data_IF_454734323779
#
_entry.id   IF_454734323779
#
_cell.length_a   1.000
_cell.length_b   1.000
_cell.length_c   1.000
_cell.angle_alpha   90.00
_cell.angle_beta   90.00
_cell.angle_gamma   90.00
#
_symmetry.space_group_name_H-M   'P 1'
#
loop_
_entity.id
_entity.type
_entity.pdbx_description
1 polymer ?
#
# COMPACT_ATOMS: atom_id res chain seq x y z
N UNK A 1 -6.87 80.99 -10.42
CA UNK A 1 -6.19 79.88 -10.74
C UNK A 1 -6.37 78.23 -10.34
N UNK A 2 -6.82 77.16 -11.00
CA UNK A 2 -7.50 76.08 -10.31
C UNK A 2 -6.82 75.14 -9.14
N UNK A 3 -7.55 74.50 -8.93
CA UNK A 3 -8.96 73.61 -8.36
C UNK A 3 -9.95 73.01 -7.22
N UNK A 4 -10.43 73.34 -7.39
CA UNK A 4 -12.02 72.05 -6.45
C UNK A 4 -10.84 70.85 -5.95
N UNK A 5 -10.76 70.87 -4.40
CA UNK A 5 -10.80 69.40 -4.18
C UNK A 5 -11.96 68.38 -3.96
N UNK A 6 -11.77 67.26 -4.85
CA UNK A 6 -12.85 66.11 -4.65
C UNK A 6 -13.55 65.61 -3.78
N UNK A 7 -14.80 65.46 -3.38
CA UNK A 7 -15.53 64.27 -4.14
C UNK A 7 -15.85 63.34 -3.74
N UNK A 8 -16.52 62.89 -2.44
CA UNK A 8 -16.87 61.31 -2.25
C UNK A 8 -16.49 60.33 -1.66
N UNK A 9 -16.50 59.94 -0.46
CA UNK A 9 -16.96 58.90 -0.12
C UNK A 9 -17.21 57.22 -1.17
N UNK A 10 -17.34 56.76 -0.58
CA UNK A 10 -17.33 54.48 -0.18
C UNK A 10 -16.04 53.72 -0.96
N UNK A 11 -16.08 52.58 -0.68
CA UNK A 11 -16.70 51.55 0.03
C UNK A 11 -15.45 50.70 0.18
N UNK A 12 -15.56 49.53 1.44
CA UNK A 12 -14.66 48.74 1.05
C UNK A 12 -13.22 48.22 0.91
N UNK A 13 -12.18 48.07 2.07
CA UNK A 13 -11.32 47.27 2.01
C UNK A 13 -10.40 46.47 2.95
N UNK A 14 -11.09 45.71 2.98
CA UNK A 14 -10.43 44.49 4.00
C UNK A 14 -9.50 43.54 2.88
N UNK A 15 -8.79 43.85 2.52
CA UNK A 15 -7.64 43.50 2.19
C UNK A 15 -6.95 42.61 3.14
N UNK A 16 -7.89 41.40 3.57
CA UNK A 16 -6.59 40.19 4.26
C UNK A 16 -6.51 39.61 3.09
N UNK A 17 -4.98 39.90 3.31
CA UNK A 17 -3.98 39.07 2.86
C UNK A 17 -3.87 37.27 2.51
N UNK A 18 -5.13 36.64 1.31
CA UNK A 18 -4.81 35.14 1.56
C UNK A 18 -3.28 35.31 1.26
N UNK A 19 -2.42 34.92 2.32
CA UNK A 19 -1.52 34.27 2.41
C UNK A 19 -1.43 32.64 1.76
N UNK A 20 -0.77 32.55 0.97
CA UNK A 20 -0.56 31.98 -0.13
C UNK A 20 -0.60 30.43 0.25
N UNK A 21 -2.36 29.88 0.85
CA UNK A 21 -2.33 28.58 1.17
C UNK A 21 -1.27 27.53 -0.09
N UNK A 22 -0.15 27.21 0.52
CA UNK A 22 0.72 26.26 0.35
C UNK A 22 -0.43 25.04 -0.27
N UNK A 23 -0.91 24.85 -0.91
CA UNK A 23 -1.98 24.08 -1.03
C UNK A 23 -1.18 22.69 -1.03
N UNK A 24 -1.57 22.31 0.33
CA UNK A 24 -1.65 20.66 0.68
C UNK A 24 -2.00 19.80 -0.38
N UNK A 25 -0.93 18.84 -1.33
CA UNK A 25 -1.54 18.39 -2.79
C UNK A 25 -2.45 17.37 -2.03
N UNK A 26 -3.89 17.29 -2.81
CA UNK A 26 -5.11 16.13 -2.37
C UNK A 26 -4.31 14.84 -1.91
N UNK A 27 -4.76 14.05 -1.22
CA UNK A 27 -4.47 12.70 -1.50
C UNK A 27 -4.58 11.90 -2.47
N UNK A 28 -3.61 11.69 -3.61
CA UNK A 28 -2.96 11.26 -4.42
C UNK A 28 -2.92 9.75 -4.46
N UNK A 29 -3.77 9.00 -5.42
CA UNK A 29 -3.18 7.51 -4.86
C UNK A 29 -2.32 7.36 -5.16
N UNK A 30 -1.12 6.85 -4.66
CA UNK A 30 -0.04 6.39 -4.38
C UNK A 30 0.47 5.85 -5.58
N UNK A 31 0.82 6.98 -6.85
CA UNK A 31 1.86 6.35 -7.81
C UNK A 31 2.78 5.31 -7.73
N UNK A 32 2.68 4.33 -8.98
CA UNK A 32 4.15 3.68 -8.03
C UNK A 32 5.40 4.60 -8.52
N UNK A 33 5.73 5.23 -8.81
CA UNK A 33 6.66 6.35 -8.99
C UNK A 33 6.95 6.76 -7.54
N UNK A 34 5.50 7.26 -7.01
CA UNK A 34 5.51 8.08 -5.30
C UNK A 34 6.37 6.96 -4.43
N UNK A 35 6.00 5.16 -4.46
CA UNK A 35 6.57 4.64 -3.73
C UNK A 35 7.77 3.89 -3.77
N UNK A 36 7.93 4.17 -5.45
CA UNK A 36 9.50 3.69 -5.67
C UNK A 36 10.41 4.89 -5.14
N UNK A 37 9.95 6.53 -5.10
CA UNK A 37 10.70 7.70 -4.49
C UNK A 37 10.96 7.72 -3.19
N UNK A 38 9.36 7.01 -2.24
CA UNK A 38 9.30 6.32 -1.23
C UNK A 38 10.39 5.53 -0.33
N UNK A 39 10.42 4.47 -1.70
CA UNK A 39 11.43 3.06 -1.35
C UNK A 39 12.95 3.66 -0.75
N UNK A 40 13.26 4.88 -1.73
CA UNK A 40 14.84 5.22 -1.56
C UNK A 40 15.11 6.30 -0.06
N UNK A 41 14.54 6.25 0.25
CA UNK A 41 14.24 6.91 1.78
C UNK A 41 13.92 5.88 3.09
N UNK A 42 13.23 4.64 2.73
CA UNK A 42 12.67 3.89 3.92
C UNK A 42 14.01 2.98 4.25
N UNK A 43 14.03 2.36 4.91
CA UNK A 43 14.77 0.82 5.27
C UNK A 43 14.39 -0.19 4.68
N UNK A 44 15.41 -1.26 4.00
CA UNK A 44 14.90 -2.13 3.52
C UNK A 44 13.43 -3.19 3.86
N UNK A 45 13.75 -3.38 5.65
CA UNK A 45 12.95 -3.73 6.08
C UNK A 45 11.44 -3.40 5.92
N UNK A 46 10.81 -2.03 5.52
CA UNK A 46 10.09 -1.15 5.46
C UNK A 46 9.63 -1.50 4.07
N UNK A 47 10.26 -1.60 3.29
CA UNK A 47 10.18 -1.80 1.96
C UNK A 47 8.41 -2.66 1.62
N UNK A 48 8.93 -4.03 1.92
CA UNK A 48 7.89 -4.86 2.23
C UNK A 48 6.46 -4.28 2.98
N UNK A 49 6.80 -3.59 3.77
CA UNK A 49 5.17 -3.30 4.82
C UNK A 49 4.57 -2.74 3.72
N UNK A 50 5.10 -1.16 2.84
CA UNK A 50 4.88 -0.48 2.41
C UNK A 50 4.20 -1.18 0.78
N UNK A 51 4.64 -2.36 0.08
CA UNK A 51 4.17 -2.80 -1.12
C UNK A 51 2.92 -3.80 -0.64
N UNK A 52 3.18 -4.22 0.69
CA UNK A 52 1.94 -4.97 1.25
C UNK A 52 0.92 -4.31 1.58
N UNK A 53 1.39 -3.12 2.16
CA UNK A 53 -0.43 -2.41 2.39
C UNK A 53 -1.11 -2.12 0.98
N UNK A 54 -0.22 -1.84 -0.62
CA UNK A 54 -0.76 -1.57 -1.65
C UNK A 54 -1.38 -2.69 -2.35
N UNK A 55 -0.85 -4.15 -2.04
CA UNK A 55 -0.96 -5.14 -2.66
C UNK A 55 -2.35 -5.84 -2.11
N UNK A 56 -2.16 -6.04 -0.61
CA UNK A 56 -3.42 -6.07 0.69
C UNK A 56 -4.70 -6.04 -0.51
N UNK A 57 -4.84 -4.68 -0.54
CA UNK A 57 -6.22 -4.57 -0.95
C UNK A 57 -6.74 -4.77 -2.37
N UNK A 58 -5.69 -5.61 -2.95
CA UNK A 58 -5.49 -5.63 -4.53
C UNK A 58 -5.90 -7.39 -4.35
N UNK A 59 -5.23 -7.88 -3.83
CA UNK A 59 -5.52 -9.00 -3.20
C UNK A 59 -6.80 -9.94 -2.87
N UNK A 60 -7.11 -9.02 -2.01
CA UNK A 60 -8.61 -9.14 -1.12
C UNK A 60 -9.59 -9.01 -1.34
N UNK A 61 -9.31 -7.95 -2.70
CA UNK A 61 -10.58 -7.98 -3.84
C UNK A 61 -10.71 -9.51 -4.93
N UNK A 62 -9.60 -10.32 -4.91
CA UNK A 62 -9.38 -11.40 -5.59
C UNK A 62 -10.11 -12.92 -4.90
N UNK A 63 -8.98 -12.76 -3.93
CA UNK A 63 -9.04 -13.63 -3.15
C UNK A 63 -9.22 -13.37 -1.55
N UNK A 64 -10.39 -13.22 -0.74
CA UNK A 64 -10.44 -12.57 0.76
C UNK A 64 -10.22 -13.80 1.43
N UNK A 65 -9.94 -14.70 1.33
CA UNK A 65 -10.17 -16.27 2.46
C UNK A 65 -8.50 -16.35 2.56
N UNK A 66 -7.48 -16.25 1.79
CA UNK A 66 -5.91 -16.24 1.54
C UNK A 66 -5.12 -15.04 1.57
N UNK A 67 -6.15 -14.05 1.50
CA UNK A 67 -5.24 -12.30 1.58
C UNK A 67 -3.59 -12.33 2.05
N UNK A 68 -4.08 -12.92 3.41
CA UNK A 68 -2.53 -12.75 3.80
C UNK A 68 -1.99 -14.12 4.48
N UNK A 69 -1.71 -14.99 3.29
CA UNK A 69 -1.06 -15.60 2.89
C UNK A 69 -0.42 -15.83 1.76
N UNK A 70 -1.26 -15.02 0.94
CA UNK A 70 -0.66 -15.29 -0.57
C UNK A 70 0.00 -13.57 -0.65
N UNK A 71 -0.34 -12.84 0.20
CA UNK A 71 0.34 -11.51 0.10
C UNK A 71 1.93 -11.79 1.08
N UNK A 72 1.72 -12.73 1.64
CA UNK A 72 2.97 -12.74 2.47
C UNK A 72 3.67 -13.80 1.41
N UNK A 73 3.14 -14.51 0.81
CA UNK A 73 4.32 -15.12 -0.39
C UNK A 73 4.52 -14.37 -1.54
N UNK A 74 4.05 -13.18 -1.56
CA UNK A 74 3.77 -12.23 -2.90
C UNK A 74 5.25 -11.32 -2.39
N UNK A 75 5.08 -10.99 -1.32
CA UNK A 75 5.98 -10.11 -0.42
C UNK A 75 7.87 -10.82 0.17
N UNK A 76 8.08 -12.20 0.08
CA UNK A 76 9.21 -12.48 -0.63
C UNK A 76 9.29 -12.40 -1.93
N UNK A 77 9.08 -12.09 -2.67
CA UNK A 77 9.62 -11.74 -4.16
C UNK A 77 10.07 -10.60 -4.70
N UNK A 78 10.98 -9.79 -5.25
CA UNK A 78 11.76 -8.71 -5.30
C UNK A 78 10.59 -7.60 -5.28
N UNK A 79 11.54 -6.30 -4.84
CA UNK A 79 10.43 -5.12 -4.94
C UNK A 79 10.33 -4.90 -6.23
N UNK A 80 10.83 -4.87 -6.83
CA UNK A 80 10.92 -4.88 -8.88
C UNK A 80 9.18 -5.48 -9.16
N UNK A 81 8.97 -6.69 -9.09
CA UNK A 81 8.45 -7.43 -9.43
C UNK A 81 6.92 -7.48 -8.45
N UNK A 82 6.56 -7.12 -7.27
CA UNK A 82 5.78 -6.27 -6.11
C UNK A 82 5.19 -5.17 -6.89
N UNK A 83 6.02 -3.86 -7.10
CA UNK A 83 5.79 -2.65 -7.98
C UNK A 83 5.06 -3.12 -9.26
N UNK A 84 5.50 -4.11 -10.03
CA UNK A 84 4.51 -4.66 -11.65
C UNK A 84 3.52 -5.41 -10.91
N UNK A 85 3.62 -6.10 -10.25
CA UNK A 85 2.04 -6.46 -9.75
C UNK A 85 1.24 -5.35 -9.39
N UNK A 86 1.23 -4.21 -8.73
CA UNK A 86 0.27 -3.10 -8.29
C UNK A 86 -0.04 -2.53 -9.43
N UNK A 87 1.15 -2.00 -10.52
CA UNK A 87 1.14 -1.54 -11.94
C UNK A 87 0.23 -2.29 -12.81
N UNK A 88 -0.41 -3.90 -12.89
CA UNK A 88 -0.78 -4.70 -13.41
C UNK A 88 -1.11 -5.98 -13.04
N UNK A 89 -3.15 -5.31 -12.92
CA UNK A 89 -3.79 -6.09 -12.42
C UNK A 89 -4.00 -6.99 -13.09
N UNK A 90 -3.43 -7.57 -14.37
CA UNK A 90 -3.36 -8.88 -15.38
C UNK A 90 -1.97 -9.76 -14.24
N UNK A 91 -1.28 -9.44 -14.05
CA UNK A 91 0.34 -9.79 -13.21
C UNK A 91 -0.34 -9.77 -12.46
N UNK A 92 -1.37 -9.39 -11.33
CA UNK A 92 -1.80 -9.61 -9.80
C UNK A 92 -2.70 -11.00 -10.08
N UNK A 93 -3.60 -10.79 -10.87
CA UNK A 93 -4.41 -11.72 -10.80
C UNK A 93 -3.09 -13.39 -11.23
N UNK A 94 -3.06 -13.01 -11.70
CA UNK A 94 -1.37 -14.42 -12.52
C UNK A 94 -1.12 -15.08 -11.08
N UNK A 95 -0.55 -13.85 -10.59
CA UNK A 95 0.52 -14.41 -9.37
C UNK A 95 -0.45 -14.96 -8.25
N UNK A 96 -1.52 -14.71 -8.15
CA UNK A 96 -2.26 -14.79 -7.00
C UNK A 96 -2.63 -16.26 -7.63
N UNK A 97 -3.17 -16.81 -8.67
CA UNK A 97 -3.76 -17.90 -9.33
C UNK A 97 -2.69 -18.76 -8.41
N UNK A 98 -0.98 -18.74 -8.81
CA UNK A 98 -0.37 -19.43 -8.72
C UNK A 98 0.17 -19.54 -7.64
N UNK A 99 -0.27 -18.42 -6.56
CA UNK A 99 0.35 -18.65 -4.95
C UNK A 99 -0.23 -19.31 -4.70
N UNK A 100 -2.28 -19.25 -5.29
CA UNK A 100 -3.10 -20.11 -4.73
C UNK A 100 -2.87 -21.53 -4.43
N UNK A 101 -2.40 -22.15 -5.73
CA UNK A 101 -2.23 -23.11 -6.18
C UNK A 101 -0.98 -23.75 -4.89
N UNK A 102 0.29 -22.71 -5.44
CA UNK A 102 1.37 -23.26 -4.21
C UNK A 102 0.76 -23.37 -2.63
N UNK A 103 -0.09 -22.69 -2.14
CA UNK A 103 -0.50 -22.89 -1.10
C UNK A 103 -1.31 -23.80 -0.51
N UNK A 104 -1.99 -24.11 -1.52
CA UNK A 104 -3.17 -26.11 -1.81
C UNK A 104 -2.06 -27.10 -1.57
N UNK A 105 -0.72 -26.58 -2.16
CA UNK A 105 0.08 -27.93 -1.82
C UNK A 105 0.82 -28.21 -0.62
N UNK A 106 0.86 -26.76 -0.20
CA UNK A 106 1.73 -26.71 1.11
C UNK A 106 0.59 -26.90 2.20
N UNK A 107 -0.23 -26.49 2.63
CA UNK A 107 -1.63 -26.59 3.62
C UNK A 107 -1.49 -28.04 3.82
N UNK A 108 -1.44 -28.83 3.26
CA UNK A 108 -2.07 -30.38 3.54
C UNK A 108 -0.07 -30.86 4.26
N UNK A 109 0.58 -30.36 3.73
CA UNK A 109 1.76 -30.63 4.09
C UNK A 109 2.20 -29.99 5.28
N UNK A 110 1.91 -28.85 5.52
CA UNK A 110 2.32 -28.20 6.80
C UNK A 110 0.93 -28.29 8.07
N UNK A 111 0.17 -28.67 7.71
CA UNK A 111 -0.94 -29.56 8.92
C UNK A 111 -0.52 -31.20 9.06
N UNK A 112 0.07 -31.80 8.36
CA UNK A 112 0.37 -33.28 8.21
C UNK A 112 2.04 -32.85 9.29
N UNK A 113 2.67 -31.82 9.12
CA UNK A 113 3.80 -31.86 9.46
C UNK A 113 3.86 -31.50 11.40
N UNK A 114 2.79 -30.26 11.70
CA UNK A 114 2.26 -29.80 13.04
C UNK A 114 1.40 -30.87 13.65
N UNK A 115 0.68 -31.68 13.01
CA UNK A 115 -0.14 -32.95 13.74
C UNK A 115 1.12 -33.38 14.18
N UNK A 116 2.21 -34.16 13.50
CA UNK A 116 3.26 -34.93 13.44
C UNK A 116 4.22 -34.35 14.78
N UNK A 117 4.29 -33.22 14.91
CA UNK A 117 5.54 -32.39 15.92
C UNK A 117 4.58 -32.47 17.03
N UNK A 118 3.11 -32.39 17.00
CA UNK A 118 2.16 -32.44 18.35
C UNK A 118 2.47 -33.68 18.51
N UNK A 119 2.02 -34.48 17.87
CA UNK A 119 2.48 -36.32 18.59
C UNK A 119 3.80 -36.65 18.94
N UNK A 120 4.99 -36.33 19.03
CA UNK A 120 5.85 -36.44 19.11
C UNK A 120 6.47 -36.05 20.50
N UNK A 121 5.50 -34.18 20.73
CA UNK A 121 5.91 -33.80 22.02
C UNK A 121 4.66 -34.26 22.88
N UNK A 122 3.52 -34.61 22.79
CA UNK A 122 2.88 -35.46 23.30
C UNK A 122 3.58 -36.47 23.86
N UNK A 123 3.96 -37.47 23.30
CA UNK A 123 4.64 -39.04 23.34
C UNK A 123 6.14 -38.51 24.39
N UNK A 124 6.35 -37.57 24.35
CA UNK A 124 7.91 -37.37 25.08
C UNK A 124 7.55 -37.55 26.64
N UNK A 125 6.30 -36.80 27.34
CA UNK A 125 5.68 -36.45 28.54
C UNK A 125 5.14 -37.75 29.18
N UNK A 126 5.97 -38.89 29.03
CA UNK A 126 4.81 -40.27 29.88
C UNK A 126 5.97 -40.79 29.74
#
# INVERSE_FOLDING_TARGET
MRPIVSMTISRDGYSLGVARFRRLPPPVPLSVETLTKMLGKIPPEAHRSLLGENLYPLVEKHQPLMVAKITGMLLELDQTECLRLIESPEALKLAVEEAVKVLEDWIPKQSAEELRASFITAKAKM
#
